data_IF_310378177503
#
_entry.id   IF_310378177503
#
_cell.length_a   1.000
_cell.length_b   1.000
_cell.length_c   1.000
_cell.angle_alpha   90.00
_cell.angle_beta   90.00
_cell.angle_gamma   90.00
#
_symmetry.space_group_name_H-M   'P 1'
#
loop_
_entity.id
_entity.type
_entity.pdbx_description
1 polymer ?
#
# COMPACT_ATOMS: atom_id res chain seq x y z
N UNK A 1 -16.75 11.97 25.10
CA UNK A 1 -15.67 12.32 23.43
C UNK A 1 -14.56 13.32 24.00
N UNK A 2 -14.73 14.48 24.01
CA UNK A 2 -13.28 15.69 24.39
C UNK A 2 -12.42 14.58 25.42
N UNK A 3 -13.17 13.96 26.44
CA UNK A 3 -12.15 14.16 27.65
C UNK A 3 -11.38 12.16 26.75
N UNK A 4 -11.45 11.56 25.82
CA UNK A 4 -10.82 10.54 25.18
C UNK A 4 -9.95 10.93 24.33
N UNK A 5 -10.52 12.12 23.06
CA UNK A 5 -9.62 12.53 22.61
C UNK A 5 -8.18 13.66 23.17
N UNK A 6 -8.24 13.73 23.82
CA UNK A 6 -7.65 14.82 24.83
C UNK A 6 -6.40 14.42 25.16
N UNK A 7 -6.07 12.86 24.82
CA UNK A 7 -5.03 12.23 25.02
C UNK A 7 -3.73 11.71 24.00
N UNK A 8 -4.84 12.08 22.70
CA UNK A 8 -4.04 12.08 21.39
C UNK A 8 -3.32 13.14 20.83
N UNK A 9 -1.95 13.59 20.88
CA UNK A 9 -1.00 14.25 20.42
C UNK A 9 -0.37 14.56 18.48
N UNK A 10 -0.44 15.58 17.93
CA UNK A 10 0.17 15.16 16.70
C UNK A 10 2.06 15.01 17.33
N UNK A 11 2.51 15.54 16.00
CA UNK A 11 3.99 15.11 15.98
C UNK A 11 4.64 16.31 17.13
N UNK A 12 4.26 17.37 17.25
CA UNK A 12 4.79 18.64 17.94
C UNK A 12 4.19 18.34 19.54
N UNK A 13 3.49 17.27 19.97
CA UNK A 13 3.21 17.36 20.77
C UNK A 13 1.59 18.26 21.52
N UNK A 14 1.12 18.56 20.37
CA UNK A 14 -0.31 19.45 20.54
C UNK A 14 -1.36 18.71 20.14
N UNK A 15 -2.47 19.15 21.15
CA UNK A 15 -3.61 18.30 21.03
C UNK A 15 -4.20 17.84 19.57
N UNK A 16 -4.47 16.85 18.97
CA UNK A 16 -5.11 16.45 17.83
C UNK A 16 -6.11 17.42 17.18
N UNK A 17 -5.78 18.08 15.98
CA UNK A 17 -6.73 19.48 15.29
C UNK A 17 -7.73 18.92 14.49
N UNK A 18 -8.09 17.48 14.27
CA UNK A 18 -9.29 16.48 13.87
C UNK A 18 -9.26 15.26 14.17
N UNK A 19 -10.31 14.66 13.64
CA UNK A 19 -10.25 13.09 13.60
C UNK A 19 -11.74 12.74 12.95
N UNK A 20 -10.97 11.54 12.24
CA UNK A 20 -12.22 11.05 11.89
C UNK A 20 -13.06 9.91 12.41
N UNK A 21 -14.78 9.83 13.01
CA UNK A 21 -14.86 9.56 13.35
C UNK A 21 -15.88 8.30 12.76
N UNK A 22 -15.89 6.62 12.58
CA UNK A 22 -16.70 5.79 12.31
C UNK A 22 -17.72 5.42 12.83
N UNK A 23 -18.96 5.38 12.43
CA UNK A 23 -20.22 4.85 13.10
C UNK A 23 -20.72 3.78 12.04
N UNK A 24 -21.89 2.59 13.38
CA UNK A 24 -22.72 2.13 12.22
C UNK A 24 -24.42 2.97 12.48
N UNK A 25 -24.88 2.78 11.16
CA UNK A 25 -25.90 3.52 11.02
C UNK A 25 -27.17 3.97 11.94
N UNK A 26 -26.58 2.22 12.52
CA UNK A 26 -28.47 2.14 13.50
C UNK A 26 -27.80 1.87 14.81
N UNK A 27 -26.53 2.21 15.19
CA UNK A 27 -26.22 2.83 16.28
C UNK A 27 -25.96 3.87 16.97
N UNK A 28 -25.95 4.31 18.23
CA UNK A 28 -25.65 5.40 18.84
C UNK A 28 -23.93 5.62 18.77
N UNK A 29 -23.74 7.00 18.84
CA UNK A 29 -21.59 7.36 18.69
C UNK A 29 -21.22 6.26 20.64
N UNK A 30 -22.21 5.97 21.36
CA UNK A 30 -21.67 5.34 22.32
C UNK A 30 -22.07 4.27 22.37
N UNK A 31 -23.06 2.99 21.82
CA UNK A 31 -23.26 1.75 21.38
C UNK A 31 -22.01 1.39 22.07
N UNK A 32 -22.15 0.23 22.68
CA UNK A 32 -21.16 -0.97 23.03
C UNK A 32 -20.97 -1.42 21.29
N UNK A 33 -19.72 -2.01 21.18
CA UNK A 33 -19.79 -2.92 20.05
C UNK A 33 -19.10 -4.48 20.39
N UNK A 34 -19.73 -5.14 19.66
CA UNK A 34 -19.36 -6.76 20.18
C UNK A 34 -17.93 -6.78 19.17
N UNK A 35 -17.08 -7.62 19.73
CA UNK A 35 -16.04 -8.54 18.47
C UNK A 35 -16.03 -8.16 17.27
N UNK A 36 -17.21 -9.02 16.61
CA UNK A 36 -17.62 -8.97 15.00
C UNK A 36 -17.57 -7.82 14.50
N UNK A 37 -18.43 -6.86 15.56
CA UNK A 37 -18.67 -5.22 15.00
C UNK A 37 -17.36 -4.65 15.13
N UNK A 38 -16.22 -4.95 16.18
CA UNK A 38 -14.56 -4.10 16.39
C UNK A 38 -13.75 -4.82 14.90
N UNK A 39 -14.00 -6.43 15.06
CA UNK A 39 -13.26 -6.70 13.43
C UNK A 39 -13.79 -6.02 12.32
N UNK A 40 -15.33 -5.79 11.87
CA UNK A 40 -15.61 -4.92 10.78
C UNK A 40 -14.95 -3.58 10.87
N UNK A 41 -15.04 -2.99 12.00
CA UNK A 41 -14.58 -1.91 11.79
C UNK A 41 -12.82 -1.29 11.26
N UNK A 42 -12.23 -2.78 11.81
CA UNK A 42 -10.55 -2.73 11.16
C UNK A 42 -10.86 -3.50 10.01
N UNK A 43 -11.49 -4.02 9.29
CA UNK A 43 -11.43 -4.17 7.98
C UNK A 43 -12.24 -2.98 7.50
N UNK A 44 -12.83 -2.29 7.62
CA UNK A 44 -13.53 -1.14 6.93
C UNK A 44 -12.16 0.00 7.15
N UNK A 45 -11.18 -0.63 7.96
CA UNK A 45 -10.09 0.23 8.22
C UNK A 45 -9.07 -0.28 7.18
N UNK A 46 -8.69 -1.10 6.59
CA UNK A 46 -8.12 -1.71 6.12
C UNK A 46 -8.27 -1.29 4.41
N UNK A 47 -9.60 -1.38 4.22
CA UNK A 47 -9.79 -0.66 2.84
C UNK A 47 -9.44 0.83 2.34
N UNK A 48 -10.57 1.67 3.53
CA UNK A 48 -10.00 2.91 3.90
C UNK A 48 -8.08 3.41 3.19
N UNK A 49 -7.55 2.59 4.40
CA UNK A 49 -5.77 2.69 4.05
C UNK A 49 -5.62 2.28 2.58
N UNK A 50 -6.17 1.05 2.15
CA UNK A 50 -5.45 0.66 0.76
C UNK A 50 -6.39 1.69 -0.34
N UNK A 51 -7.59 2.32 -0.13
CA UNK A 51 -8.25 3.32 -0.82
C UNK A 51 -7.09 4.81 -0.89
N UNK A 52 -6.89 4.82 0.04
CA UNK A 52 -6.04 6.12 0.47
C UNK A 52 -4.62 6.03 -0.51
N UNK A 53 -3.92 4.89 -0.30
CA UNK A 53 -2.79 4.08 -1.15
C UNK A 53 -2.73 4.02 -2.29
N UNK A 54 -4.45 3.56 -3.13
CA UNK A 54 -4.73 4.14 -4.55
C UNK A 54 -4.61 5.22 -5.46
N UNK A 55 -4.37 6.19 -4.20
CA UNK A 55 -4.66 7.53 -4.50
C UNK A 55 -3.56 8.36 -4.63
N UNK A 56 -2.36 8.03 -3.72
CA UNK A 56 -1.55 8.75 -3.28
C UNK A 56 -0.68 9.26 -5.02
N UNK A 57 0.31 10.03 -4.54
CA UNK A 57 1.23 10.14 -5.65
C UNK A 57 2.60 9.96 -4.96
N UNK A 58 3.48 10.05 -6.09
CA UNK A 58 4.83 9.44 -5.74
C UNK A 58 5.72 10.97 -6.41
N UNK A 59 6.34 11.50 -5.90
CA UNK A 59 7.66 12.16 -5.83
C UNK A 59 7.26 13.44 -6.06
N UNK A 60 5.94 13.89 -5.18
CA UNK A 60 5.31 15.23 -4.90
C UNK A 60 5.44 15.63 -3.27
N UNK A 61 5.63 17.04 -3.02
CA UNK A 61 5.98 17.84 -2.10
C UNK A 61 4.87 17.61 -1.15
N UNK A 62 3.80 17.15 -1.29
CA UNK A 62 2.29 17.70 -1.03
C UNK A 62 1.07 16.06 -0.88
N UNK A 63 0.35 16.02 -0.21
CA UNK A 63 -0.37 14.71 -0.39
C UNK A 63 0.24 13.66 -0.48
N UNK A 64 1.66 13.27 0.15
CA UNK A 64 2.32 11.45 0.06
C UNK A 64 0.82 11.13 1.33
N UNK A 65 0.48 10.08 1.55
CA UNK A 65 -0.21 9.03 2.55
C UNK A 65 0.47 8.11 2.31
N UNK A 66 0.93 7.15 3.66
CA UNK A 66 1.04 5.66 3.82
C UNK A 66 0.38 5.03 4.49
N UNK A 67 0.14 3.91 4.80
CA UNK A 67 -1.00 2.96 5.97
C UNK A 67 -1.36 3.54 7.00
N UNK A 68 -0.11 3.81 7.64
CA UNK A 68 -0.04 4.19 9.10
C UNK A 68 -1.09 5.52 9.27
N UNK A 69 -1.00 6.36 8.38
CA UNK A 69 -1.98 7.72 7.94
C UNK A 69 -3.46 7.59 8.05
N UNK A 70 -3.62 6.20 7.82
CA UNK A 70 -4.57 5.25 8.36
C UNK A 70 -5.34 4.41 9.61
N UNK A 71 -4.59 4.74 10.49
CA UNK A 71 -4.48 3.74 11.92
C UNK A 71 -5.79 4.16 12.50
N UNK A 72 -6.50 3.28 11.99
CA UNK A 72 -8.11 2.79 13.07
C UNK A 72 -7.44 2.35 14.15
N UNK A 73 -8.39 3.47 15.40
CA UNK A 73 -8.43 3.25 16.28
C UNK A 73 -9.70 3.04 17.36
N UNK A 74 -9.87 1.81 18.14
CA UNK A 74 -11.14 1.23 18.62
C UNK A 74 -11.00 1.41 20.06
N UNK A 75 -11.37 1.62 20.75
CA UNK A 75 -11.31 2.24 22.36
C UNK A 75 -12.41 1.75 23.20
N UNK A 76 -12.56 0.88 23.89
CA UNK A 76 -13.58 0.77 25.02
C UNK A 76 -13.70 2.02 26.14
N UNK A 77 -14.70 2.84 26.71
CA UNK A 77 -14.32 3.72 27.56
C UNK A 77 -15.70 3.75 28.72
N UNK A 78 -15.46 4.02 29.93
CA UNK A 78 -16.55 4.06 31.12
C UNK A 78 -16.72 5.85 31.39
N UNK A 79 -17.73 6.22 31.62
CA UNK A 79 -18.02 7.70 32.05
C UNK A 79 -17.05 7.63 32.97
N UNK A 80 -16.97 8.93 33.19
CA UNK A 80 -16.19 8.90 34.53
C UNK A 80 -14.79 8.59 35.29
N UNK A 81 -14.64 7.71 34.53
CA UNK A 81 -12.85 7.35 33.95
C UNK A 81 -12.24 8.11 34.23
N UNK A 82 -11.25 8.26 35.21
CA UNK A 82 -9.99 9.18 35.62
C UNK A 82 -8.40 8.64 34.59
N UNK A 83 -8.67 7.45 33.77
CA UNK A 83 -7.35 7.22 33.43
C UNK A 83 -8.13 6.08 32.10
N UNK A 84 -6.80 5.03 31.76
CA UNK A 84 -7.24 4.16 30.32
C UNK A 84 -6.25 2.85 30.83
N UNK A 85 -7.00 1.57 30.90
CA UNK A 85 -6.05 0.56 31.31
C UNK A 85 -5.53 -0.21 29.65
N UNK A 86 -4.35 -0.15 29.47
CA UNK A 86 -3.24 -0.53 27.83
C UNK A 86 -3.25 -1.90 28.36
N UNK A 87 -3.68 -2.68 27.19
CA UNK A 87 -3.35 -4.18 27.47
C UNK A 87 -2.32 -4.02 26.26
N UNK A 88 -1.31 -4.65 26.50
CA UNK A 88 -0.07 -5.39 25.45
C UNK A 88 -0.21 -6.69 25.39
N UNK A 89 0.27 -7.06 23.73
CA UNK A 89 0.24 -8.54 23.40
C UNK A 89 1.40 -9.16 23.90
N UNK A 90 2.12 -10.12 24.41
CA UNK A 90 2.58 -11.04 24.71
C UNK A 90 2.68 -12.20 23.73
N UNK A 91 4.12 -12.77 23.44
CA UNK A 91 4.06 -14.48 23.04
C UNK A 91 3.34 -15.41 24.20
N UNK A 92 3.54 -14.97 25.34
CA UNK A 92 3.09 -16.16 26.40
C UNK A 92 1.72 -15.28 27.48
N UNK A 93 1.04 -14.08 26.08
CA UNK A 93 -0.22 -13.95 26.83
C UNK A 93 -0.27 -12.36 26.45
N UNK A 94 -0.66 -11.67 27.83
CA UNK A 94 -0.56 -9.98 27.48
C UNK A 94 -0.33 -9.79 29.04
N UNK A 95 -0.52 -8.17 29.48
CA UNK A 95 0.10 -7.47 30.34
C UNK A 95 -0.48 -6.43 30.11
N UNK A 96 -1.26 -6.15 31.58
CA UNK A 96 -2.41 -4.50 31.68
C UNK A 96 -1.70 -3.55 32.11
N UNK A 97 -1.76 -2.61 31.84
CA UNK A 97 -1.42 -1.51 32.90
C UNK A 97 -2.28 -0.19 32.68
N UNK A 98 -2.42 0.13 34.36
CA UNK A 98 -3.09 1.24 34.46
C UNK A 98 -2.75 2.81 33.85
N UNK A 99 -2.82 3.90 33.54
CA UNK A 99 -2.38 5.07 32.96
C UNK A 99 -3.26 6.13 33.60
N UNK A 100 -2.93 7.00 34.47
CA UNK A 100 -3.84 8.54 34.58
C UNK A 100 -4.21 9.14 33.48
N UNK A 101 -5.15 9.83 33.05
CA UNK A 101 -5.53 10.09 32.08
C UNK A 101 -4.53 12.21 32.07
N UNK A 102 -3.53 11.77 33.19
CA UNK A 102 -2.66 13.10 33.54
C UNK A 102 -1.33 12.22 32.09
N UNK A 103 -1.18 10.99 32.53
CA UNK A 103 0.10 10.66 32.17
C UNK A 103 -0.57 9.86 30.83
N UNK A 104 -1.36 9.38 29.96
CA UNK A 104 -1.24 9.10 29.09
C UNK A 104 -1.87 9.86 27.99
N UNK A 105 -0.40 9.54 26.96
CA UNK A 105 -0.05 10.41 25.79
C UNK A 105 -0.01 9.85 24.34
N UNK A 106 -0.66 9.77 23.56
CA UNK A 106 -0.46 9.13 22.30
C UNK A 106 -0.19 9.62 21.16
N UNK A 107 1.34 9.96 20.89
CA UNK A 107 1.77 10.15 19.98
C UNK A 107 1.55 10.03 18.57
N UNK A 108 1.50 10.68 17.45
CA UNK A 108 1.19 10.18 15.84
C UNK A 108 2.80 10.50 16.03
N UNK A 109 3.28 9.30 14.91
CA UNK A 109 4.72 8.80 14.44
C UNK A 109 5.10 9.63 13.61
N UNK A 110 6.12 10.30 13.60
CA UNK A 110 6.91 11.26 12.90
C UNK A 110 6.98 10.96 11.44
N UNK A 111 6.83 9.67 10.99
CA UNK A 111 6.63 9.54 9.62
C UNK A 111 4.98 9.55 9.15
N UNK A 112 4.01 10.19 9.71
CA UNK A 112 2.90 10.21 9.25
C UNK A 112 2.79 11.88 9.27
N UNK A 113 2.86 12.25 7.53
CA UNK A 113 1.94 13.24 7.33
C UNK A 113 0.64 13.85 7.40
N UNK A 114 0.10 14.71 7.84
CA UNK A 114 -0.85 15.16 8.06
C UNK A 114 -1.77 15.18 6.55
N UNK A 115 -2.66 14.30 6.70
CA UNK A 115 -3.44 14.01 5.45
C UNK A 115 -4.80 15.27 5.20
N UNK A 116 -4.58 15.90 3.94
CA UNK A 116 -5.45 17.09 4.16
C UNK A 116 -6.20 16.83 2.81
N UNK A 117 -7.59 16.75 3.40
CA UNK A 117 -8.53 16.58 1.82
C UNK A 117 -8.62 15.60 1.90
N UNK A 118 -8.49 13.95 2.65
CA UNK A 118 -8.70 12.68 2.20
C UNK A 118 -10.25 12.27 2.25
N UNK A 119 -10.94 12.00 1.21
CA UNK A 119 -12.12 11.55 1.03
C UNK A 119 -12.20 10.20 1.35
N UNK A 120 -13.69 10.02 2.02
CA UNK A 120 -13.88 8.29 1.82
C UNK A 120 -13.97 8.44 -0.27
N UNK A 121 -13.05 7.42 -0.72
CA UNK A 121 -13.24 7.41 -2.03
C UNK A 121 -13.84 6.47 -3.02
N UNK A 122 -14.21 6.22 -4.36
CA UNK A 122 -15.17 5.12 -4.65
C UNK A 122 -14.27 3.69 -4.74
N UNK A 123 -13.53 3.70 -4.08
CA UNK A 123 -12.95 2.06 -4.33
C UNK A 123 -12.92 1.40 -2.99
N UNK A 124 -13.33 2.47 -1.93
CA UNK A 124 -12.95 1.86 -0.58
C UNK A 124 -14.65 0.51 0.18
N UNK A 125 -15.81 0.97 -0.35
CA UNK A 125 -16.99 0.07 -0.49
C UNK A 125 -17.03 -0.87 -1.42
N UNK A 126 -16.51 -0.87 -2.59
CA UNK A 126 -16.30 -2.32 -3.31
C UNK A 126 -15.10 -2.98 -2.76
N UNK A 127 -14.05 -2.06 -2.31
CA UNK A 127 -13.04 -3.29 -1.33
C UNK A 127 -13.72 -3.96 -0.32
N UNK A 128 -14.07 -3.12 0.48
CA UNK A 128 -14.40 -3.75 2.06
C UNK A 128 -15.22 -4.77 1.67
N UNK A 129 -16.12 -4.85 0.71
CA UNK A 129 -17.05 -5.82 0.03
C UNK A 129 -16.03 -7.14 -0.01
N UNK A 130 -15.51 -7.07 -1.12
CA UNK A 130 -14.63 -8.03 -1.43
C UNK A 130 -14.03 -9.04 -0.37
N UNK A 131 -13.25 -7.54 0.62
CA UNK A 131 -13.08 -8.08 1.85
C UNK A 131 -13.54 -9.00 2.56
N UNK A 132 -14.91 -8.72 2.88
CA UNK A 132 -16.02 -9.65 3.52
C UNK A 132 -16.37 -10.94 3.06
N UNK A 133 -16.03 -11.03 2.06
CA UNK A 133 -16.61 -12.41 0.47
C UNK A 133 -15.41 -12.84 0.38
N UNK A 134 -14.29 -12.31 0.13
CA UNK A 134 -12.79 -13.23 -0.68
C UNK A 134 -11.74 -13.05 0.60
N UNK A 135 -11.50 -14.43 1.42
CA UNK A 135 -10.00 -13.89 2.15
C UNK A 135 -8.73 -13.87 1.89
N UNK A 136 -8.93 -14.70 0.34
CA UNK A 136 -7.18 -14.11 -0.70
C UNK A 136 -7.61 -12.72 -0.76
N UNK A 137 -8.39 -12.05 -0.85
CA UNK A 137 -8.50 -10.81 -1.42
C UNK A 137 -8.64 -10.05 -0.31
N UNK A 138 -8.94 -10.74 0.97
CA UNK A 138 -8.38 -9.33 2.26
C UNK A 138 -6.79 -9.96 2.78
N UNK A 139 -6.62 -10.48 2.64
CA UNK A 139 -5.53 -10.86 3.08
C UNK A 139 -4.60 -10.38 1.80
N UNK A 140 -4.30 -10.30 0.76
CA UNK A 140 -3.75 -8.99 -0.09
C UNK A 140 -3.76 -7.65 -0.08
N UNK A 141 -4.96 -7.23 0.17
CA UNK A 141 -4.88 -5.61 0.82
C UNK A 141 -4.49 -5.81 1.71
N UNK A 142 -4.27 -6.86 3.09
CA UNK A 142 -3.78 -6.12 4.45
C UNK A 142 -2.10 -6.23 4.28
N UNK A 143 -2.05 -7.39 3.52
CA UNK A 143 -0.11 -7.61 3.29
C UNK A 143 0.44 -6.34 2.53
N UNK A 144 -0.81 -5.77 1.47
CA UNK A 144 -0.03 -4.90 0.59
C UNK A 144 0.11 -3.55 1.76
N UNK A 145 -0.83 -2.94 2.36
CA UNK A 145 -1.09 -1.86 3.71
C UNK A 145 0.37 -2.20 4.33
N UNK A 146 0.85 -3.51 5.04
CA UNK A 146 1.58 -3.40 5.88
C UNK A 146 3.00 -3.21 5.01
N UNK A 147 3.15 -3.58 3.25
CA UNK A 147 4.49 -3.21 3.12
C UNK A 147 4.21 -1.45 2.80
N UNK A 148 3.50 -0.83 3.21
CA UNK A 148 3.32 0.53 2.23
C UNK A 148 3.23 1.37 3.80
N UNK A 149 3.79 0.86 4.63
CA UNK A 149 3.52 1.87 6.26
C UNK A 149 4.91 2.73 6.33
N UNK A 150 6.09 2.66 5.84
CA UNK A 150 7.25 3.43 5.56
C UNK A 150 8.01 3.52 7.60
N UNK A 151 7.48 2.49 7.93
CA UNK A 151 8.20 2.93 9.87
C UNK A 151 9.86 2.67 9.43
N UNK A 152 10.19 3.17 9.92
CA UNK A 152 12.23 3.15 10.32
C UNK A 152 12.47 1.62 10.53
N UNK A 153 11.38 0.96 11.52
CA UNK A 153 11.91 -0.13 12.37
C UNK A 153 11.43 -1.62 10.67
N UNK A 154 10.58 -1.11 10.23
CA UNK A 154 9.96 -2.51 8.89
C UNK A 154 11.19 -2.04 8.01
N UNK A 155 12.06 -3.37 7.50
CA UNK A 155 13.26 -3.42 6.68
C UNK A 155 12.61 -3.25 5.10
N UNK A 156 13.16 -2.96 4.65
CA UNK A 156 12.54 -3.22 2.86
C UNK A 156 12.78 -4.56 2.26
N UNK A 157 13.37 -5.76 2.97
CA UNK A 157 13.06 -6.86 2.77
C UNK A 157 11.91 -7.76 3.15
N UNK A 158 11.52 -7.02 4.44
CA UNK A 158 9.92 -7.03 5.23
C UNK A 158 9.17 -6.61 4.06
N UNK A 159 9.14 -5.32 3.86
CA UNK A 159 8.25 -4.84 2.31
C UNK A 159 8.35 -5.52 1.48
N UNK A 160 9.21 -6.30 0.97
CA UNK A 160 9.64 -6.67 -0.25
C UNK A 160 8.60 -8.50 0.30
N UNK A 161 8.87 -8.93 1.29
CA UNK A 161 8.13 -10.08 1.25
C UNK A 161 6.24 -10.01 1.75
N UNK A 162 5.91 -8.54 1.99
CA UNK A 162 4.94 -8.56 2.40
C UNK A 162 4.03 -8.05 1.30
N UNK A 163 4.94 -7.64 -0.27
CA UNK A 163 4.22 -7.20 -1.29
C UNK A 163 4.29 -8.28 -2.09
N UNK A 164 5.29 -9.49 -2.37
CA UNK A 164 4.70 -10.32 -2.92
C UNK A 164 4.03 -11.35 -2.35
N UNK A 165 3.98 -11.26 -0.90
CA UNK A 165 2.63 -12.11 -0.85
C UNK A 165 1.31 -11.63 -0.81
N UNK A 166 1.50 -9.60 -1.55
CA UNK A 166 -0.23 -9.25 -1.75
C UNK A 166 -0.24 -9.84 -2.85
N UNK A 167 0.68 -10.23 -3.97
CA UNK A 167 -0.24 -10.38 -4.80
C UNK A 167 -0.04 -11.48 -5.01
N UNK A 168 0.51 -13.16 -4.51
CA UNK A 168 0.43 -14.07 -4.40
C UNK A 168 -1.42 -14.46 -4.11
N UNK A 169 -1.52 -13.40 -2.98
CA UNK A 169 -2.61 -13.83 -2.25
C UNK A 169 -3.86 -13.11 -3.15
N UNK A 170 -4.06 -11.97 -4.19
CA UNK A 170 -4.49 -11.46 -5.11
C UNK A 170 -4.84 -12.12 -5.94
N UNK A 171 -3.48 -12.97 -6.61
CA UNK A 171 -4.23 -14.03 -7.58
C UNK A 171 -4.21 -15.70 -7.07
N UNK A 172 -4.76 -15.86 -5.84
CA UNK A 172 -5.12 -17.02 -5.11
C UNK A 172 -4.05 -18.03 -5.37
N UNK A 173 -2.97 -18.09 -5.39
CA UNK A 173 -1.88 -19.13 -5.29
C UNK A 173 -1.49 -19.07 -4.12
N UNK A 174 -1.91 -20.36 -4.06
CA UNK A 174 -0.81 -21.34 -2.57
C UNK A 174 0.11 -21.80 -2.52
N UNK A 175 1.10 -21.66 -2.04
CA UNK A 175 2.32 -22.28 -1.82
C UNK A 175 3.56 -22.13 -3.30
N UNK A 176 3.18 -20.93 -3.69
CA UNK A 176 3.67 -20.23 -4.95
C UNK A 176 5.45 -20.50 -5.11
N UNK A 177 5.42 -21.27 -6.37
CA UNK A 177 7.32 -21.10 -6.89
C UNK A 177 7.03 -19.43 -7.97
N UNK A 178 8.43 -19.00 -7.75
CA UNK A 178 7.95 -17.82 -8.24
C UNK A 178 7.49 -17.65 -10.01
N UNK A 179 7.94 -18.85 -10.62
CA UNK A 179 7.24 -19.04 -11.66
C UNK A 179 5.59 -18.83 -11.97
N UNK A 180 4.87 -19.22 -10.72
CA UNK A 180 3.55 -19.25 -11.21
C UNK A 180 2.98 -17.87 -10.81
N UNK A 181 3.92 -17.26 -9.91
CA UNK A 181 3.71 -15.98 -9.35
C UNK A 181 3.87 -15.02 -10.67
N UNK A 182 5.15 -15.45 -11.30
CA UNK A 182 5.29 -14.38 -12.66
C UNK A 182 4.12 -14.36 -13.16
N UNK A 183 3.48 -15.95 -13.87
CA UNK A 183 2.71 -15.75 -14.78
C UNK A 183 1.24 -15.46 -14.87
N UNK A 184 1.07 -15.66 -13.60
CA UNK A 184 -0.48 -15.02 -12.96
C UNK A 184 -0.32 -13.61 -13.18
N UNK A 185 0.91 -12.50 -13.02
CA UNK A 185 0.84 -11.45 -13.16
C UNK A 185 0.75 -10.85 -14.17
N UNK A 186 1.12 -11.59 -14.88
CA UNK A 186 1.50 -11.83 -16.85
C UNK A 186 -0.01 -11.32 -17.07
N UNK A 187 -0.92 -12.55 -16.72
CA UNK A 187 -1.99 -12.82 -17.25
C UNK A 187 -3.22 -12.07 -16.88
N UNK A 188 -3.15 -11.69 -15.66
CA UNK A 188 -4.02 -10.39 -15.15
C UNK A 188 -3.80 -9.01 -15.81
N UNK A 189 -2.59 -9.09 -16.30
CA UNK A 189 -2.42 -7.65 -17.21
C UNK A 189 -2.71 -8.17 -18.74
N UNK A 190 -3.07 -8.96 -19.31
CA UNK A 190 -3.46 -9.61 -20.73
C UNK A 190 -4.12 -8.45 -21.37
N UNK A 191 -5.50 -8.11 -20.59
CA UNK A 191 -6.27 -6.93 -21.20
C UNK A 191 -5.53 -5.59 -21.13
N UNK A 192 -4.87 -5.56 -21.01
CA UNK A 192 -3.65 -4.14 -20.60
C UNK A 192 -3.13 -4.46 -21.81
N UNK A 193 -3.33 -3.17 -22.85
CA UNK A 193 -2.04 -3.31 -24.31
C UNK A 193 -0.53 -3.29 -23.72
N UNK A 194 -0.10 -3.56 -24.88
CA UNK A 194 1.54 -3.47 -24.63
C UNK A 194 1.97 -2.57 -24.73
N UNK A 195 2.68 -1.74 -23.90
CA UNK A 195 3.43 -0.85 -25.04
C UNK A 195 4.41 -0.79 -25.63
N UNK A 196 4.81 -0.44 -26.67
CA UNK A 196 5.74 -0.90 -27.82
C UNK A 196 6.97 -0.29 -27.26
N UNK A 197 7.83 -0.50 -25.88
CA UNK A 197 9.17 -0.16 -25.55
C UNK A 197 9.99 -1.43 -25.26
N UNK A 198 11.11 -1.08 -25.50
CA UNK A 198 12.39 -1.96 -25.03
C UNK A 198 13.09 -1.92 -23.89
N UNK A 199 13.38 -2.60 -23.44
CA UNK A 199 13.94 -2.07 -22.35
C UNK A 199 15.52 -2.15 -22.32
N UNK A 200 16.64 -0.92 -21.73
CA UNK A 200 17.66 -0.54 -22.05
C UNK A 200 18.94 -0.89 -21.78
N UNK A 201 18.55 -2.09 -20.55
CA UNK A 201 20.23 -2.48 -20.35
C UNK A 201 19.96 -4.00 -20.99
N UNK A 202 21.65 -4.43 -21.55
CA UNK A 202 21.34 -5.42 -22.63
C UNK A 202 21.05 -7.15 -21.65
N UNK A 203 21.36 -7.17 -20.77
CA UNK A 203 21.47 -7.76 -19.56
C UNK A 203 20.01 -8.18 -18.76
N UNK A 204 19.27 -7.17 -19.32
CA UNK A 204 17.41 -7.44 -19.05
C UNK A 204 16.91 -7.84 -20.65
N UNK A 205 17.61 -7.44 -21.51
CA UNK A 205 16.94 -7.91 -22.96
C UNK A 205 16.93 -9.28 -23.03
N UNK A 206 17.95 -9.59 -22.79
CA UNK A 206 17.61 -11.40 -23.34
C UNK A 206 17.08 -12.12 -21.95
N UNK A 207 16.73 -11.65 -20.93
CA UNK A 207 15.55 -12.44 -19.74
C UNK A 207 14.21 -11.77 -20.07
N UNK A 208 14.08 -10.46 -20.32
CA UNK A 208 12.89 -10.34 -21.14
C UNK A 208 12.45 -10.56 -22.33
N UNK A 209 12.93 -11.16 -23.19
CA UNK A 209 12.86 -11.26 -24.75
C UNK A 209 12.11 -12.82 -24.35
N UNK A 210 12.96 -13.64 -23.54
CA UNK A 210 12.00 -15.02 -23.07
C UNK A 210 10.91 -15.06 -22.50
N UNK A 211 10.47 -13.76 -21.77
CA UNK A 211 9.22 -13.66 -20.77
C UNK A 211 8.27 -12.34 -20.74
N UNK A 212 8.42 -11.83 -22.00
CA UNK A 212 7.75 -10.10 -22.04
C UNK A 212 8.48 -9.72 -20.59
N UNK A 213 8.57 -7.91 -20.55
CA UNK A 213 8.87 -7.28 -19.40
C UNK A 213 8.00 -7.49 -18.33
N UNK A 214 6.60 -7.66 -18.18
CA UNK A 214 5.72 -7.78 -16.75
C UNK A 214 6.12 -9.00 -16.05
N UNK A 215 6.35 -10.14 -16.91
CA UNK A 215 6.65 -11.56 -16.76
C UNK A 215 8.27 -11.21 -15.79
N UNK A 216 8.74 -10.94 -16.79
CA UNK A 216 10.64 -10.67 -15.94
C UNK A 216 10.47 -9.54 -14.70
N UNK A 217 9.43 -8.73 -14.83
CA UNK A 217 9.75 -7.88 -13.28
C UNK A 217 9.53 -8.75 -12.16
N UNK A 218 8.16 -9.70 -12.24
CA UNK A 218 7.52 -10.39 -11.43
C UNK A 218 8.58 -11.54 -11.02
N UNK A 219 9.00 -12.24 -11.88
CA UNK A 219 9.94 -13.10 -12.05
C UNK A 219 11.21 -12.50 -10.57
N UNK A 220 11.96 -11.53 -11.41
CA UNK A 220 12.68 -10.70 -10.79
C UNK A 220 12.52 -10.97 -9.39
N UNK A 221 11.41 -9.95 -9.18
CA UNK A 221 10.84 -9.72 -7.86
C UNK A 221 10.57 -10.70 -7.14
N UNK A 222 10.18 -11.44 -7.47
CA UNK A 222 9.82 -12.89 -6.85
C UNK A 222 11.37 -14.07 -6.48
N UNK A 223 11.75 -13.96 -7.54
CA UNK A 223 12.90 -14.26 -6.89
C UNK A 223 14.08 -13.56 -6.04
N UNK A 224 13.93 -12.38 -6.14
CA UNK A 224 14.57 -12.07 -4.87
C UNK A 224 13.98 -11.96 -3.49
N UNK A 225 13.07 -12.25 -3.56
CA UNK A 225 11.99 -12.48 -2.21
C UNK A 225 12.29 -13.63 -1.75
N UNK A 226 12.30 -15.02 -2.12
CA UNK A 226 13.28 -16.16 -2.33
C UNK A 226 13.80 -16.02 -1.55
N UNK A 227 15.15 -15.24 -2.35
CA UNK A 227 16.77 -15.31 -2.01
C UNK A 227 16.78 -14.51 0.06
N UNK A 228 16.26 -13.58 -0.27
CA UNK A 228 16.16 -12.89 1.34
C UNK A 228 15.64 -13.71 2.47
N UNK A 229 14.02 -14.36 2.03
CA UNK A 229 13.83 -15.32 2.98
C UNK A 229 14.61 -16.37 3.44
N UNK A 230 15.80 -16.84 2.60
CA UNK A 230 16.39 -17.60 2.58
C UNK A 230 17.53 -17.25 3.68
N UNK A 231 17.79 -15.93 4.20
CA UNK A 231 18.73 -15.65 4.63
C UNK A 231 20.13 -14.81 4.02
N UNK A 232 19.96 -15.19 2.70
CA UNK A 232 21.37 -14.69 1.77
C UNK A 232 21.34 -12.72 1.83
N UNK A 233 22.47 -12.63 2.38
CA UNK A 233 22.57 -10.92 2.43
C UNK A 233 22.19 -10.09 0.78
N UNK A 234 21.70 -9.17 1.17
CA UNK A 234 21.09 -8.20 0.05
C UNK A 234 22.34 -8.12 -0.98
N UNK A 235 21.48 -7.85 -2.10
CA UNK A 235 22.97 -7.91 -3.45
C UNK A 235 23.00 -9.74 -3.64
N UNK A 236 23.06 -10.26 -2.81
CA UNK A 236 23.91 -11.50 -3.98
C UNK A 236 22.87 -12.16 -4.60
N UNK A 237 21.33 -11.44 -5.16
CA UNK A 237 21.24 -12.11 -6.43
C UNK A 237 20.98 -10.74 -6.97
N UNK A 238 21.45 -11.12 -7.91
CA UNK A 238 21.89 -9.82 -9.24
C UNK A 238 20.76 -9.71 -10.05
N UNK A 239 19.86 -8.93 -9.60
CA UNK A 239 18.37 -8.11 -9.65
C UNK A 239 18.62 -7.25 -11.35
N UNK A 240 17.77 -7.29 -11.62
CA UNK A 240 17.76 -6.02 -12.56
C UNK A 240 17.06 -4.77 -12.21
N UNK A 241 15.96 -5.04 -11.56
CA UNK A 241 15.44 -4.01 -10.76
C UNK A 241 15.91 -3.98 -9.28
N UNK A 242 16.46 -2.71 -8.51
CA UNK A 242 16.68 -2.48 -7.19
C UNK A 242 15.65 -3.08 -6.52
N UNK A 243 15.73 -3.21 -5.38
CA UNK A 243 14.71 -3.23 -4.17
C UNK A 243 13.80 -2.25 -4.00
N UNK A 244 14.27 -0.87 -4.08
CA UNK A 244 13.47 0.48 -3.93
C UNK A 244 12.55 0.65 -4.94
N UNK A 245 13.08 -0.04 -6.81
CA UNK A 245 12.46 0.39 -7.50
C UNK A 245 11.05 -0.83 -7.90
N UNK A 246 11.30 -2.29 -7.42
CA UNK A 246 10.01 -3.47 -7.19
C UNK A 246 9.24 -2.80 -5.97
N UNK A 247 9.60 -2.18 -5.19
CA UNK A 247 8.78 -1.25 -4.20
C UNK A 247 7.83 -0.29 -4.59
N UNK A 248 8.50 0.40 -5.63
CA UNK A 248 7.69 1.47 -6.18
C UNK A 248 7.06 1.41 -7.04
N UNK A 249 7.41 0.44 -8.10
CA UNK A 249 6.55 -0.12 -8.95
C UNK A 249 5.18 -0.91 -8.48
N UNK A 250 5.50 -1.59 -7.31
CA UNK A 250 4.37 -2.43 -6.98
C UNK A 250 3.42 -1.64 -6.28
N UNK A 251 3.97 -0.76 -5.66
CA UNK A 251 2.88 0.06 -4.88
C UNK A 251 2.09 0.93 -5.98
N UNK A 252 2.46 1.17 -7.24
CA UNK A 252 1.99 1.72 -8.02
C UNK A 252 0.92 1.12 -8.94
N UNK A 253 1.93 -0.38 -9.51
CA UNK A 253 0.60 -1.38 -9.64
C UNK A 253 -0.52 -2.10 -9.35
N UNK A 254 -0.11 -2.73 -8.06
CA UNK A 254 -1.06 -3.37 -7.44
C UNK A 254 -2.27 -2.67 -7.06
N UNK A 255 -2.61 -1.03 -6.47
CA UNK A 255 -3.44 -0.73 -6.75
C UNK A 255 -4.66 -0.79 -8.14
N UNK A 256 -3.99 -0.96 -8.94
CA UNK A 256 -4.46 -0.88 -10.48
C UNK A 256 -5.00 -2.00 -10.94
N UNK A 257 -4.43 -3.14 -10.13
CA UNK A 257 -4.79 -4.62 -10.56
C UNK A 257 -5.98 -5.22 -9.67
N UNK A 258 -6.07 -4.35 -8.15
CA UNK A 258 -7.20 -4.56 -7.61
C UNK A 258 -8.38 -4.06 -8.11
N UNK A 259 -8.07 -2.84 -8.71
CA UNK A 259 -9.31 -1.87 -8.97
C UNK A 259 -9.97 -2.59 -10.72
N UNK A 260 -8.75 -3.33 -11.51
CA UNK A 260 -8.74 -4.64 -12.82
C UNK A 260 -9.97 -5.57 -12.21
N UNK A 261 -9.39 -5.85 -11.19
CA UNK A 261 -9.83 -7.45 -10.69
C UNK A 261 -11.40 -7.05 -10.12
N UNK A 262 -11.77 -5.81 -9.23
CA UNK A 262 -13.13 -5.26 -8.77
C UNK A 262 -13.71 -4.92 -10.43
N UNK A 263 -13.74 -4.45 -11.41
CA UNK A 263 -13.89 -4.19 -12.70
C UNK A 263 -14.66 -5.85 -13.03
N UNK A 264 -14.60 -7.12 -13.13
CA UNK A 264 -15.68 -8.16 -12.90
C UNK A 264 -16.68 -8.03 -11.83
N UNK A 265 -16.97 -7.00 -11.29
CA UNK A 265 -17.52 -6.97 -10.08
C UNK A 265 -18.74 -5.77 -9.88
N UNK A 266 -18.46 -4.94 -11.28
CA UNK A 266 -18.84 -4.06 -11.16
C UNK A 266 -18.02 -2.62 -10.81
N UNK A 267 -17.27 -2.34 -10.24
CA UNK A 267 -16.27 -1.29 -10.44
C UNK A 267 -15.81 -0.77 -11.98
N UNK A 268 -16.06 0.70 -12.26
CA UNK A 268 -15.53 1.19 -13.50
C UNK A 268 -14.00 1.62 -13.18
N UNK A 269 -13.15 1.12 -13.89
CA UNK A 269 -11.51 1.76 -14.22
C UNK A 269 -11.58 3.00 -14.97
N UNK A 270 -11.50 4.60 -14.34
CA UNK A 270 -11.69 5.67 -14.99
C UNK A 270 -10.28 5.66 -16.28
N UNK A 271 -10.81 6.71 -16.31
CA UNK A 271 -9.72 6.97 -18.00
C UNK A 271 -8.30 7.38 -16.95
N UNK A 272 -7.67 7.35 -16.05
CA UNK A 272 -6.49 7.98 -15.34
C UNK A 272 -6.43 6.39 -15.31
N UNK A 273 -6.89 4.95 -14.27
CA UNK A 273 -6.66 3.90 -14.56
C UNK A 273 -6.07 3.49 -15.22
N UNK A 274 -7.09 3.45 -16.72
CA UNK A 274 -6.45 2.99 -17.83
C UNK A 274 -4.94 3.27 -18.30
N UNK A 275 -5.34 4.70 -18.51
CA UNK A 275 -3.55 5.43 -18.64
C UNK A 275 -2.67 4.97 -17.70
N UNK A 276 -2.57 4.65 -16.71
CA UNK A 276 -1.71 4.40 -15.73
C UNK A 276 -1.18 2.84 -16.01
N UNK A 277 -2.34 1.76 -15.84
CA UNK A 277 -1.77 0.92 -16.16
C UNK A 277 -1.21 0.75 -17.68
N UNK A 278 -1.14 1.14 -18.87
CA UNK A 278 -0.45 1.46 -19.80
C UNK A 278 0.93 2.01 -19.46
N UNK A 279 1.24 2.89 -18.93
CA UNK A 279 2.09 3.63 -18.32
C UNK A 279 3.26 2.52 -17.68
N UNK A 280 2.74 1.36 -17.19
CA UNK A 280 3.82 0.51 -15.96
C UNK A 280 4.80 -0.14 -17.19
N UNK A 281 4.43 -0.62 -18.63
CA UNK A 281 5.59 -0.88 -19.28
C UNK A 281 6.94 0.03 -19.68
N UNK A 282 6.08 1.67 -19.55
CA UNK A 282 7.42 2.53 -19.61
C UNK A 282 8.65 2.57 -18.09
N UNK A 283 7.37 2.27 -17.14
CA UNK A 283 8.73 2.13 -15.88
C UNK A 283 9.17 1.39 -16.02
N UNK A 284 8.88 0.09 -16.20
CA UNK A 284 9.73 -1.28 -15.99
C UNK A 284 11.00 -0.87 -16.84
N UNK A 285 10.65 -0.61 -18.47
CA UNK A 285 11.40 -0.18 -19.28
C UNK A 285 12.43 0.95 -18.77
N UNK A 286 12.45 1.46 -18.18
CA UNK A 286 13.19 2.65 -17.59
C UNK A 286 14.52 2.34 -16.71
N UNK A 287 15.63 2.94 -16.97
CA UNK A 287 16.87 2.46 -16.77
C UNK A 287 16.81 2.26 -15.10
N UNK A 288 16.37 3.81 -14.22
CA UNK A 288 16.30 3.62 -13.08
C UNK A 288 15.12 4.80 -12.47
N UNK A 289 13.82 4.24 -12.97
CA UNK A 289 13.00 4.96 -12.34
C UNK A 289 12.76 6.51 -11.29
N UNK A 290 14.02 6.09 -10.31
CA UNK A 290 14.05 6.61 -9.27
C UNK A 290 15.00 7.91 -9.41
N UNK A 291 15.85 7.95 -10.41
CA UNK A 291 16.76 8.74 -11.13
C UNK A 291 16.05 9.88 -10.92
N UNK A 292 16.96 11.29 -10.65
CA UNK A 292 16.50 12.44 -11.08
C UNK A 292 16.93 12.81 -12.29
N UNK A 293 15.35 13.40 -12.60
CA UNK A 293 15.87 13.42 -14.44
C UNK A 293 16.19 14.36 -14.90
N UNK A 294 15.86 15.72 -13.23
CA UNK A 294 16.37 17.17 -13.33
C UNK A 294 17.38 17.59 -12.02
N UNK A 295 18.48 17.96 -12.07
CA UNK A 295 19.27 18.21 -10.92
C UNK A 295 19.74 19.88 -10.74
N UNK A 296 18.95 20.98 -9.46
CA UNK A 296 19.84 22.01 -9.48
C UNK A 296 20.66 21.75 -8.06
N UNK A 297 21.68 22.47 -8.37
CA UNK A 297 22.81 22.13 -6.83
C UNK A 297 22.75 20.66 -6.24
N UNK A 298 23.05 19.69 -7.18
CA UNK A 298 22.50 18.46 -6.52
C UNK A 298 21.70 17.99 -6.02
N UNK A 299 20.36 19.17 -5.85
CA UNK A 299 18.86 18.58 -5.67
C UNK A 299 17.88 18.30 -6.36
N UNK A 300 17.42 17.04 -6.59
CA UNK A 300 16.43 16.78 -7.67
C UNK A 300 15.56 17.83 -7.84
N UNK A 301 14.90 18.47 -9.11
CA UNK A 301 13.61 19.15 -8.67
C UNK A 301 13.01 18.45 -9.71
N UNK A 302 13.07 17.27 -10.06
CA UNK A 302 12.30 16.67 -11.05
C UNK A 302 12.94 15.06 -11.12
N UNK A 303 12.13 13.84 -11.01
CA UNK A 303 12.54 12.51 -11.22
C UNK A 303 11.85 12.22 -12.17
N UNK A 304 12.50 10.57 -12.69
CA UNK A 304 12.13 10.18 -13.83
C UNK A 304 10.81 9.78 -14.26
N UNK A 305 10.16 9.00 -13.09
CA UNK A 305 9.12 9.10 -12.73
C UNK A 305 8.47 9.91 -13.15
N UNK A 306 7.94 11.42 -12.80
CA UNK A 306 7.24 12.21 -12.96
C UNK A 306 7.54 12.91 -14.53
N UNK A 307 8.61 12.94 -15.17
CA UNK A 307 8.77 13.14 -16.52
C UNK A 307 8.11 12.37 -17.11
N UNK A 308 8.21 10.94 -17.28
CA UNK A 308 7.58 9.62 -17.87
C UNK A 308 6.17 9.80 -17.70
N UNK A 309 5.67 10.43 -16.61
CA UNK A 309 4.15 10.38 -16.65
C UNK A 309 3.67 11.65 -17.65
N UNK A 310 4.26 13.33 -17.54
CA UNK A 310 3.59 14.02 -17.85
C UNK A 310 3.73 13.80 -19.57
N UNK A 311 4.81 13.39 -20.25
CA UNK A 311 5.59 12.83 -21.30
C UNK A 311 4.46 12.18 -21.85
N UNK A 312 3.67 11.43 -21.40
CA UNK A 312 3.17 10.18 -21.82
C UNK A 312 1.42 10.32 -21.66
N UNK A 313 1.43 11.33 -20.91
CA UNK A 313 -0.06 11.64 -20.41
C UNK A 313 -0.87 11.99 -22.01
N UNK A 314 -0.27 12.91 -22.82
CA UNK A 314 -0.35 13.14 -23.55
C UNK A 314 -0.27 12.94 -25.16
N UNK A 315 0.20 11.31 -24.94
CA UNK A 315 0.47 10.71 -26.08
C UNK A 315 0.03 9.45 -26.06
N UNK A 316 -0.30 8.89 -25.16
CA UNK A 316 -1.00 7.85 -25.18
C UNK A 316 -2.84 7.73 -25.13
N UNK A 317 -2.69 7.48 -26.57
CA UNK A 317 -4.47 7.24 -26.94
C UNK A 317 -4.72 5.62 -26.52
N UNK A 318 -4.92 4.95 -25.61
CA UNK A 318 -5.11 3.71 -25.53
C UNK A 318 -6.51 3.39 -25.72
N UNK A 319 -6.68 2.68 -26.83
CA UNK A 319 -7.93 2.10 -27.37
C UNK A 319 -8.24 0.71 -26.49
N UNK A 320 -9.37 1.11 -25.24
CA UNK A 320 -9.70 -0.91 -24.52
C UNK A 320 -10.51 -1.16 -24.73
#
# INVERSE_FOLDING_TARGET
MRSILSSYRDQHDQPIASATLIRFADRSWSADLTEDEIERVFGLTEALAFSGLAEREFFTHSGYCNRDSFTGIVQRFRPGASGASLRSRRRDGGTSSYWSAELLRVRQEPHIVELRGYAITALTAPSFNAMETDEGFDLAIRAFNEANTDRATMSQTHELISTVSAFQQLFGIRGGDVASTARSFADALTRVPLASVKPKKPRSEEFVARRGLRQAWMYDMATMRGSVAHGNRQGSYPSIWSVQEHLLLAAFIFPLLVKLRLSASGYTLTREDRLELGLFDYYLASENVLAPANELDGVATSHVWSQLRANLWLEIDIDW
#
